data_IF_504499460884
#
_entry.id   IF_504499460884
#
_cell.length_a   1.000
_cell.length_b   1.000
_cell.length_c   1.000
_cell.angle_alpha   90.00
_cell.angle_beta   90.00
_cell.angle_gamma   90.00
#
_symmetry.space_group_name_H-M   'P 1'
#
loop_
_entity.id
_entity.type
_entity.pdbx_description
1 polymer ?
#
# COMPACT_ATOMS: atom_id res chain seq x y z
N UNK A 1 -23.27 -13.91 -42.02
CA UNK A 1 -24.43 -13.05 -42.27
C UNK A 1 -25.96 -13.99 -42.27
N UNK A 2 -27.24 -14.10 -41.23
CA UNK A 2 -28.14 -14.92 -41.72
C UNK A 2 -28.63 -14.77 -43.41
N UNK A 3 -29.04 -15.77 -43.90
CA UNK A 3 -29.67 -15.55 -45.24
C UNK A 3 -31.01 -15.33 -44.87
N UNK A 4 -32.06 -14.83 -45.76
CA UNK A 4 -33.45 -14.11 -45.48
C UNK A 4 -34.37 -15.48 -45.56
N UNK A 5 -33.79 -16.31 -46.80
CA UNK A 5 -34.37 -17.46 -47.16
C UNK A 5 -34.67 -18.50 -45.95
N UNK A 6 -33.59 -18.38 -45.39
CA UNK A 6 -33.56 -19.93 -44.06
C UNK A 6 -34.73 -19.12 -43.06
N UNK A 7 -34.72 -17.94 -42.81
CA UNK A 7 -35.19 -17.34 -41.86
C UNK A 7 -37.13 -17.47 -42.13
N UNK A 8 -37.72 -17.08 -43.20
CA UNK A 8 -39.00 -16.80 -44.13
C UNK A 8 -39.41 -18.61 -44.47
N UNK A 9 -38.12 -19.23 -44.95
CA UNK A 9 -39.05 -20.39 -45.37
C UNK A 9 -38.73 -21.92 -44.34
N UNK A 10 -38.15 -21.29 -43.31
CA UNK A 10 -38.49 -22.47 -42.26
C UNK A 10 -38.84 -22.15 -41.22
N UNK A 11 -40.16 -23.21 -41.09
CA UNK A 11 -40.37 -22.88 -39.95
C UNK A 11 -40.33 -23.13 -38.10
N UNK A 12 -39.34 -23.38 -38.26
CA UNK A 12 -38.48 -23.20 -36.86
C UNK A 12 -36.83 -22.91 -37.25
N UNK A 13 -36.93 -21.43 -37.82
CA UNK A 13 -35.33 -20.91 -37.78
C UNK A 13 -34.31 -21.61 -36.60
N UNK A 14 -33.23 -22.10 -37.29
CA UNK A 14 -31.69 -21.99 -36.33
C UNK A 14 -31.52 -21.09 -35.32
N UNK A 15 -31.45 -21.65 -33.64
CA UNK A 15 -31.47 -20.59 -32.99
C UNK A 15 -30.06 -20.17 -32.55
N UNK A 16 -29.29 -20.76 -33.14
CA UNK A 16 -27.52 -20.35 -32.71
C UNK A 16 -27.25 -19.27 -34.03
N UNK A 17 -27.99 -19.32 -35.43
CA UNK A 17 -27.57 -18.72 -35.92
C UNK A 17 -28.44 -17.20 -35.72
N UNK A 18 -29.82 -17.23 -35.74
CA UNK A 18 -30.53 -15.86 -35.20
C UNK A 18 -29.71 -15.51 -33.64
N UNK A 19 -29.36 -16.09 -32.70
CA UNK A 19 -28.52 -15.14 -31.45
C UNK A 19 -26.97 -15.17 -32.00
N UNK A 20 -26.54 -15.62 -32.29
CA UNK A 20 -25.41 -15.36 -33.48
C UNK A 20 -25.24 -13.52 -33.94
N UNK A 21 -26.55 -13.41 -34.58
CA UNK A 21 -27.08 -12.13 -35.21
C UNK A 21 -27.38 -11.20 -34.45
N UNK A 22 -28.13 -11.48 -33.64
CA UNK A 22 -29.02 -10.65 -32.55
C UNK A 22 -27.36 -10.21 -31.62
N UNK A 23 -26.21 -10.90 -31.23
CA UNK A 23 -25.65 -10.81 -30.35
C UNK A 23 -24.23 -9.56 -31.25
N UNK A 24 -23.95 -9.87 -32.30
CA UNK A 24 -24.03 -9.30 -33.55
C UNK A 24 -24.01 -7.25 -33.24
N UNK A 25 -25.24 -7.42 -33.52
CA UNK A 25 -26.46 -6.02 -33.05
C UNK A 25 -25.86 -5.52 -31.73
N UNK A 26 -26.15 -6.76 -30.55
CA UNK A 26 -25.78 -6.19 -29.37
C UNK A 26 -24.50 -5.21 -29.02
N UNK A 27 -23.39 -6.16 -29.71
CA UNK A 27 -22.18 -5.79 -29.53
C UNK A 27 -21.39 -4.48 -30.18
N UNK A 28 -22.37 -4.30 -31.50
CA UNK A 28 -22.42 -3.06 -32.36
C UNK A 28 -23.03 -1.47 -31.34
N UNK A 29 -23.97 -1.85 -31.00
CA UNK A 29 -24.90 -1.07 -30.17
C UNK A 29 -24.24 -0.82 -28.62
N UNK A 30 -23.77 -1.78 -27.95
CA UNK A 30 -23.52 -1.96 -26.85
C UNK A 30 -22.56 -1.08 -26.36
N UNK A 31 -21.42 -0.32 -27.19
CA UNK A 31 -20.19 0.54 -27.32
C UNK A 31 -20.27 1.79 -26.25
N UNK A 32 -21.13 2.42 -26.17
CA UNK A 32 -21.40 3.23 -24.93
C UNK A 32 -21.09 2.55 -23.44
N UNK A 33 -21.77 1.14 -23.50
CA UNK A 33 -22.08 0.34 -21.77
C UNK A 33 -20.76 -0.48 -21.78
N UNK A 34 -19.55 -0.73 -23.09
CA UNK A 34 -18.40 -1.63 -22.90
C UNK A 34 -17.36 -0.72 -22.59
N UNK A 35 -17.81 0.78 -22.97
CA UNK A 35 -16.65 1.91 -22.72
C UNK A 35 -16.47 2.53 -21.27
N UNK A 36 -18.56 2.60 -20.83
CA UNK A 36 -18.90 2.65 -19.03
C UNK A 36 -17.77 1.64 -18.18
N UNK A 37 -18.48 0.09 -18.58
CA UNK A 37 -17.35 -0.51 -18.25
C UNK A 37 -16.42 -0.68 -18.00
N UNK A 38 -15.47 -0.49 -18.78
CA UNK A 38 -14.11 -0.46 -19.29
C UNK A 38 -13.43 1.14 -18.26
N UNK A 39 -14.03 1.75 -18.33
CA UNK A 39 -13.89 3.09 -17.65
C UNK A 39 -14.07 2.93 -15.63
N UNK A 40 -14.67 2.15 -15.27
CA UNK A 40 -15.20 1.83 -14.42
C UNK A 40 -14.18 0.69 -13.53
N UNK A 41 -13.85 -0.05 -14.23
CA UNK A 41 -12.64 -0.93 -14.05
C UNK A 41 -11.29 -0.38 -13.99
N UNK A 42 -10.75 0.00 -14.74
CA UNK A 42 -9.67 1.43 -14.56
C UNK A 42 -9.69 2.02 -13.40
N UNK A 43 -10.81 2.76 -13.10
CA UNK A 43 -10.87 3.52 -12.15
C UNK A 43 -10.99 2.70 -11.02
N UNK A 44 -11.33 1.99 -10.64
CA UNK A 44 -11.38 0.94 -9.21
C UNK A 44 -10.31 0.45 -9.34
N UNK A 45 -8.93 -0.29 -10.47
CA UNK A 45 -7.47 -0.34 -10.20
C UNK A 45 -6.80 1.28 -9.90
N UNK A 46 -7.19 2.04 -11.09
CA UNK A 46 -6.41 3.25 -10.01
C UNK A 46 -6.29 3.95 -8.66
N UNK A 47 -7.72 3.54 -7.88
CA UNK A 47 -8.28 3.55 -6.25
C UNK A 47 -7.24 3.22 -6.03
N UNK A 48 -7.02 1.44 -5.99
CA UNK A 48 -6.01 0.96 -5.25
C UNK A 48 -4.86 1.16 -5.47
N UNK A 49 -4.46 1.41 -6.23
CA UNK A 49 -2.74 1.74 -6.95
C UNK A 49 -2.51 3.14 -5.89
N UNK A 50 -3.37 4.38 -5.92
CA UNK A 50 -3.20 5.50 -5.20
C UNK A 50 -2.71 5.14 -3.63
N UNK A 51 -3.91 3.73 -3.18
CA UNK A 51 -3.52 3.49 -1.93
C UNK A 51 -2.16 3.20 -1.44
N UNK A 52 -1.88 1.90 -2.25
CA UNK A 52 -0.49 1.50 -2.41
C UNK A 52 0.38 2.39 -1.92
N UNK A 53 0.75 3.51 -3.15
CA UNK A 53 1.81 4.85 -3.33
C UNK A 53 1.42 5.10 -1.82
N UNK A 54 0.24 5.97 -1.20
CA UNK A 54 -0.14 6.31 0.19
C UNK A 54 0.58 5.71 1.49
N UNK A 55 0.36 4.22 1.27
CA UNK A 55 0.77 3.41 2.13
C UNK A 55 2.76 3.23 2.23
N UNK A 56 3.00 3.29 0.95
CA UNK A 56 4.30 3.43 0.38
C UNK A 56 5.01 4.76 1.17
N UNK A 57 4.53 5.89 0.70
CA UNK A 57 5.05 7.40 1.15
C UNK A 57 4.65 7.55 2.88
N UNK A 58 3.99 6.07 3.12
CA UNK A 58 3.31 6.41 4.66
C UNK A 58 4.60 5.91 5.28
N UNK A 59 5.08 4.58 4.93
CA UNK A 59 6.30 3.89 5.54
C UNK A 59 7.15 4.68 5.28
N UNK A 60 8.00 5.38 4.30
CA UNK A 60 8.72 5.88 3.66
C UNK A 60 9.01 6.80 4.92
N UNK A 61 8.31 7.56 4.76
CA UNK A 61 8.17 8.82 6.03
C UNK A 61 8.40 8.04 7.07
N UNK A 62 7.61 7.24 7.96
CA UNK A 62 7.76 6.81 9.24
C UNK A 62 9.31 6.83 9.39
N UNK A 63 9.73 5.86 8.19
CA UNK A 63 11.35 4.79 8.32
C UNK A 63 12.18 5.97 8.47
N UNK A 64 11.65 7.27 8.09
CA UNK A 64 13.05 8.29 7.60
C UNK A 64 13.19 9.65 9.21
N UNK A 65 11.60 9.33 9.75
CA UNK A 65 11.77 9.94 11.16
C UNK A 65 11.99 8.85 12.36
N UNK A 66 12.47 8.13 12.26
CA UNK A 66 12.68 6.99 12.89
C UNK A 66 14.02 6.81 13.08
N UNK A 67 14.35 6.38 11.97
CA UNK A 67 15.89 6.83 11.92
C UNK A 67 16.77 7.66 12.31
N UNK A 68 15.99 9.26 11.62
CA UNK A 68 16.97 10.42 12.49
C UNK A 68 16.67 10.54 13.60
N UNK A 69 15.64 9.98 14.58
CA UNK A 69 15.60 10.23 15.83
C UNK A 69 16.60 8.91 16.23
N UNK A 70 16.50 7.76 16.10
CA UNK A 70 17.48 6.76 16.15
C UNK A 70 19.16 7.52 16.07
N UNK A 71 19.53 8.15 15.00
CA UNK A 71 20.79 9.21 14.74
C UNK A 71 21.31 9.81 15.63
N UNK A 72 20.69 10.88 16.03
CA UNK A 72 20.36 11.91 17.22
C UNK A 72 20.48 11.73 18.64
N UNK A 73 19.82 10.35 18.89
CA UNK A 73 19.76 9.66 20.07
C UNK A 73 20.79 9.30 20.56
N UNK A 74 21.67 8.39 19.82
CA UNK A 74 22.44 7.29 20.12
C UNK A 74 23.71 8.27 20.62
N UNK A 75 24.20 9.46 20.13
CA UNK A 75 25.39 9.81 21.07
C UNK A 75 25.25 10.32 21.93
N UNK A 76 24.00 10.96 22.04
CA UNK A 76 23.35 11.50 23.77
C UNK A 76 23.28 9.91 24.97
N UNK A 77 22.70 9.05 24.46
CA UNK A 77 23.08 7.81 25.15
C UNK A 77 24.80 6.78 25.09
N UNK A 78 25.15 7.24 24.41
CA UNK A 78 26.71 6.63 24.54
C UNK A 78 28.01 7.97 25.26
N UNK A 79 26.97 9.16 25.42
CA UNK A 79 27.76 10.13 26.29
C UNK A 79 28.14 9.68 27.99
N UNK A 80 29.18 9.54 28.19
CA UNK A 80 29.64 8.54 29.35
C UNK A 80 30.65 9.82 30.31
N UNK A 81 30.36 10.86 30.06
CA UNK A 81 31.55 12.05 30.41
C UNK A 81 30.80 12.18 31.58
N UNK A 82 31.45 11.47 32.85
CA UNK A 82 31.14 12.04 34.34
C UNK A 82 30.44 13.54 34.59
N UNK A 83 29.90 13.63 35.40
CA UNK A 83 29.43 15.08 35.95
C UNK A 83 30.37 15.95 37.61
N UNK A 84 30.81 17.33 37.49
CA UNK A 84 31.74 17.35 38.26
C UNK A 84 30.97 17.50 39.79
N UNK A 85 29.81 17.43 39.90
CA UNK A 85 28.87 17.20 40.80
C UNK A 85 27.82 16.53 41.38
N UNK A 86 26.92 16.33 42.17
CA UNK A 86 26.20 15.15 42.31
C UNK A 86 24.65 15.42 42.03
N UNK A 87 24.56 16.97 42.11
CA UNK A 87 23.30 17.54 41.64
C UNK A 87 23.35 17.26 39.96
N UNK A 88 24.18 17.49 39.14
CA UNK A 88 24.49 17.60 38.35
C UNK A 88 24.04 16.12 37.72
N UNK A 89 24.76 14.82 38.48
CA UNK A 89 24.18 13.22 38.10
C UNK A 89 23.08 13.22 38.29
N UNK A 90 22.47 13.61 39.19
CA UNK A 90 20.88 13.59 39.48
C UNK A 90 19.85 13.90 38.50
N UNK A 91 20.60 14.94 37.80
CA UNK A 91 19.91 15.71 36.87
C UNK A 91 19.58 14.84 35.69
N UNK A 92 21.04 14.33 35.08
CA UNK A 92 21.33 13.27 33.85
C UNK A 92 20.44 12.07 34.23
N UNK A 93 20.68 11.60 35.77
CA UNK A 93 19.59 10.26 35.90
C UNK A 93 17.95 10.72 35.57
N UNK A 94 17.54 12.01 35.69
CA UNK A 94 15.94 12.25 35.74
C UNK A 94 15.95 11.88 34.38
N UNK A 95 16.51 13.17 33.68
CA UNK A 95 16.31 13.38 32.24
C UNK A 95 16.52 11.61 31.38
N UNK A 96 17.35 10.57 31.81
CA UNK A 96 17.34 9.31 31.68
C UNK A 96 15.75 8.60 31.96
N UNK A 97 15.50 8.77 33.01
CA UNK A 97 14.19 8.46 33.47
C UNK A 97 13.01 8.47 32.59
N UNK A 98 13.15 10.20 32.30
CA UNK A 98 11.76 11.04 31.51
C UNK A 98 12.07 9.90 29.81
N UNK A 99 13.19 9.78 29.78
CA UNK A 99 13.45 9.40 28.41
C UNK A 99 12.57 7.95 28.05
N UNK A 100 13.40 7.22 29.36
CA UNK A 100 12.48 5.87 29.30
C UNK A 100 11.07 5.80 29.44
N UNK A 101 10.56 6.99 30.43
CA UNK A 101 9.24 7.06 30.21
C UNK A 101 7.92 7.52 29.49
N UNK A 102 8.70 8.48 29.04
CA UNK A 102 7.85 8.89 28.21
C UNK A 102 8.11 9.33 26.52
N UNK A 103 9.65 9.23 26.34
CA UNK A 103 10.48 9.57 24.92
C UNK A 103 10.60 8.24 24.44
N UNK A 104 10.74 7.06 24.78
CA UNK A 104 11.17 6.00 23.80
C UNK A 104 10.28 5.44 23.97
N UNK A 105 8.92 5.13 24.74
CA UNK A 105 7.53 4.61 24.16
C UNK A 105 6.95 4.76 22.98
N UNK A 106 6.86 5.94 22.38
CA UNK A 106 6.14 5.88 21.27
C UNK A 106 7.22 5.79 19.93
N UNK A 107 8.39 5.65 20.11
CA UNK A 107 9.03 5.14 19.28
C UNK A 107 9.17 3.84 19.11
N UNK A 108 9.05 2.72 19.93
CA UNK A 108 8.64 1.32 19.44
C UNK A 108 7.50 1.38 19.67
N UNK A 109 6.81 2.25 19.43
CA UNK A 109 5.02 1.99 18.73
C UNK A 109 5.22 2.22 17.52
N UNK A 110 6.02 3.00 17.26
CA UNK A 110 6.05 3.62 15.80
C UNK A 110 7.06 2.60 15.25
N UNK A 111 8.36 1.62 15.49
CA UNK A 111 8.88 0.79 14.87
C UNK A 111 8.06 -0.41 14.91
N UNK A 112 6.74 -0.90 15.87
CA UNK A 112 5.78 -1.65 15.80
C UNK A 112 4.71 -1.51 14.24
N UNK A 113 4.28 -0.31 14.46
CA UNK A 113 3.62 0.27 13.19
C UNK A 113 4.01 0.11 11.99
N UNK A 114 5.61 0.28 11.56
CA UNK A 114 6.30 0.17 10.62
C UNK A 114 5.89 -0.86 9.95
N UNK A 115 6.35 -2.23 10.57
CA UNK A 115 6.45 -3.27 11.03
C UNK A 115 4.94 -3.87 10.19
N UNK A 116 3.67 -3.26 10.88
CA UNK A 116 2.87 -3.46 10.47
C UNK A 116 2.26 -3.23 8.98
N UNK A 117 2.70 -1.59 8.88
CA UNK A 117 2.95 -0.97 7.61
C UNK A 117 3.67 -1.84 6.38
N UNK A 118 4.15 -2.75 6.45
CA UNK A 118 5.16 -3.29 5.69
C UNK A 118 4.59 -4.75 5.32
N UNK A 119 3.97 -5.30 6.19
CA UNK A 119 3.14 -6.33 6.33
C UNK A 119 2.26 -6.25 5.42
N UNK A 120 1.46 -5.38 6.04
CA UNK A 120 0.06 -5.15 4.88
C UNK A 120 0.43 -4.63 3.78
N UNK A 121 0.93 -3.97 3.39
CA UNK A 121 1.31 -3.59 2.00
C UNK A 121 1.94 -4.70 1.16
N UNK A 122 2.72 -5.49 2.01
CA UNK A 122 3.27 -6.82 0.76
C UNK A 122 2.14 -7.87 0.70
N UNK A 123 1.01 -7.93 1.41
CA UNK A 123 0.06 -8.75 1.50
C UNK A 123 -0.76 -8.37 -0.05
N UNK A 124 -1.19 -6.76 0.41
CA UNK A 124 -2.02 -6.30 -0.50
C UNK A 124 -1.31 -6.24 -1.67
N UNK A 125 -0.23 -5.65 -2.48
CA UNK A 125 0.70 -6.32 -3.65
C UNK A 125 0.89 -7.74 -3.66
N UNK A 126 0.58 -8.57 -2.89
CA UNK A 126 0.53 -10.25 -3.51
C UNK A 126 -0.42 -10.66 -3.96
N UNK A 127 -1.58 -10.30 -3.27
CA UNK A 127 -3.18 -10.71 -3.88
C UNK A 127 -3.28 -9.77 -4.85
N UNK A 128 -2.71 -8.47 -5.32
CA UNK A 128 -3.41 -8.19 -6.46
C UNK A 128 -2.17 -8.38 -7.85
N UNK A 129 -1.28 -9.74 -7.58
CA UNK A 129 -0.60 -10.23 -8.31
C UNK A 129 0.16 -8.93 -8.85
N UNK A 130 0.90 -7.82 -7.81
CA UNK A 130 2.18 -6.74 -7.91
C UNK A 130 3.13 -7.12 -7.51
N UNK A 131 4.23 -6.23 -8.01
CA UNK A 131 5.34 -6.17 -7.40
C UNK A 131 5.54 -6.05 -6.01
N UNK A 132 6.39 -6.65 -5.06
CA UNK A 132 6.58 -6.62 -3.47
C UNK A 132 7.02 -5.29 -3.39
N UNK A 133 6.59 -4.38 -2.60
CA UNK A 133 7.23 -3.65 -1.93
C UNK A 133 8.79 -3.63 -1.39
N UNK A 134 10.08 -2.32 -2.17
CA UNK A 134 10.82 -2.42 -1.71
C UNK A 134 11.14 -1.34 -0.81
N UNK A 135 11.85 -1.07 0.37
CA UNK A 135 12.19 0.23 0.69
C UNK A 135 13.08 1.01 0.24
N UNK A 136 13.43 2.06 0.04
CA UNK A 136 15.35 2.59 -0.22
C UNK A 136 15.87 2.36 0.85
N UNK A 137 17.16 2.17 0.14
CA UNK A 137 18.83 1.37 1.03
C UNK A 137 18.73 2.10 2.44
N UNK A 138 19.32 1.07 3.29
CA UNK A 138 18.61 1.40 5.02
C UNK A 138 17.50 1.49 5.67
N UNK A 139 16.51 1.73 4.50
CA UNK A 139 15.09 1.76 5.55
C UNK A 139 14.39 0.68 5.56
N UNK A 140 14.89 -0.39 5.02
CA UNK A 140 14.55 -2.06 5.65
C UNK A 140 14.27 -1.86 7.03
N UNK A 141 12.77 -2.57 7.17
CA UNK A 141 12.50 -3.39 8.51
C UNK A 141 13.94 -4.03 9.40
N UNK A 142 14.56 -4.43 8.90
CA UNK A 142 15.62 -5.43 9.07
C UNK A 142 16.76 -3.86 9.67
N UNK A 143 16.91 -3.30 9.04
CA UNK A 143 17.95 -2.19 9.23
C UNK A 143 17.55 -1.05 10.59
N UNK A 144 16.18 -1.15 10.70
CA UNK A 144 15.49 -0.53 12.01
C UNK A 144 16.02 -1.18 13.25
N UNK A 145 16.99 -2.47 13.05
CA UNK A 145 16.72 -3.46 14.76
C UNK A 145 18.04 -3.06 15.55
#
# INVERSE_FOLDING_TARGET
>A
MLDAEDIVNTARPDEKAIMTYVSSFYHAFSGAQKAETAANRICKVLAVNQENEHLMEDYERLASDLLEWIQRTIPWLENRVPQKTMQEMQQKLEDFRDYRRVHKPPKVQEKCQLEINFNTLQTKLRLSNRPAFMPSEGKMVSDIN
#
